data_IF_225492415149
#
_entry.id   IF_225492415149
#
_cell.length_a   1.000
_cell.length_b   1.000
_cell.length_c   1.000
_cell.angle_alpha   90.00
_cell.angle_beta   90.00
_cell.angle_gamma   90.00
#
_symmetry.space_group_name_H-M   'P 1'
#
loop_
_entity.id
_entity.type
_entity.pdbx_description
1 polymer ?
#
# COMPACT_ATOMS: atom_id res chain seq x y z
N UNK A 1 8.94 0.79 -0.38
CA UNK A 1 7.85 0.08 -0.39
C UNK A 1 6.65 0.20 0.46
N UNK A 2 5.80 -0.30 -0.50
CA UNK A 2 4.55 -0.08 0.20
C UNK A 2 4.26 -0.53 1.21
N UNK A 3 4.00 -0.15 2.46
CA UNK A 3 3.75 -0.38 3.78
C UNK A 3 2.21 -0.73 4.14
N UNK A 4 1.85 -1.89 5.16
CA UNK A 4 0.49 -1.90 5.66
C UNK A 4 -0.55 -0.38 5.58
N UNK A 5 0.20 0.34 5.95
CA UNK A 5 -0.47 1.89 6.43
C UNK A 5 -1.47 2.37 5.10
N UNK A 6 -0.11 1.98 3.95
CA UNK A 6 -0.80 2.64 2.47
C UNK A 6 -2.53 2.08 2.44
N UNK A 7 -2.58 1.21 2.93
CA UNK A 7 -3.99 0.46 2.39
C UNK A 7 -4.93 1.68 2.74
N UNK A 8 -4.95 2.17 3.47
CA UNK A 8 -5.94 3.65 3.92
C UNK A 8 -5.80 4.63 2.69
N UNK A 9 -5.06 4.93 2.16
CA UNK A 9 -5.22 5.90 1.10
C UNK A 9 -5.65 5.35 -0.29
N UNK A 10 -5.74 3.83 -0.43
CA UNK A 10 -6.57 3.05 -1.11
C UNK A 10 -7.97 2.86 -0.72
N UNK A 11 -8.56 3.14 0.28
CA UNK A 11 -9.79 3.12 1.16
C UNK A 11 -10.21 4.41 1.10
N UNK A 12 -8.97 5.45 1.15
CA UNK A 12 -9.94 7.01 0.54
C UNK A 12 -10.24 6.79 -1.05
N UNK A 13 -9.08 6.55 -1.47
CA UNK A 13 -9.29 6.86 -3.06
C UNK A 13 -10.43 6.08 -4.02
N UNK A 14 -10.52 4.73 -3.09
CA UNK A 14 -11.87 3.79 -3.81
C UNK A 14 -13.01 3.55 -2.74
N UNK A 15 -13.92 3.62 -2.68
CA UNK A 15 -15.34 3.51 -1.94
C UNK A 15 -15.65 1.99 -2.01
N UNK A 16 -14.20 1.51 -1.43
CA UNK A 16 -14.17 -0.33 -1.07
C UNK A 16 -14.76 -0.31 -0.55
N UNK A 17 -15.54 0.49 1.16
CA UNK A 17 -16.06 -0.03 2.11
C UNK A 17 -17.04 0.39 1.81
N UNK A 18 -17.96 1.15 0.81
CA UNK A 18 -19.15 1.39 0.64
C UNK A 18 -20.01 0.29 -0.67
N UNK A 19 -19.17 -0.36 -1.47
CA UNK A 19 -19.41 -1.07 -2.65
C UNK A 19 -18.94 -2.00 -2.70
N UNK A 20 -18.00 -2.71 -1.79
CA UNK A 20 -17.88 -4.02 -1.77
C UNK A 20 -17.39 -4.36 0.19
N UNK A 21 -18.13 -3.56 0.77
CA UNK A 21 -18.53 -3.88 1.84
C UNK A 21 -17.19 -4.29 3.21
N UNK A 22 -16.14 -3.59 2.01
CA UNK A 22 -14.71 -3.83 3.10
C UNK A 22 -14.93 -3.31 4.11
N UNK A 23 -13.44 -3.69 4.88
CA UNK A 23 -13.14 -2.40 6.67
C UNK A 23 -11.07 -2.91 6.11
N UNK A 24 -11.18 -1.79 7.07
CA UNK A 24 -9.62 -1.80 7.78
C UNK A 24 -9.26 -2.31 8.80
N UNK A 25 -8.71 -3.26 9.45
CA UNK A 25 -8.44 -3.15 10.89
C UNK A 25 -7.66 -1.93 11.20
N UNK A 26 -7.17 -2.25 12.73
CA UNK A 26 -6.34 -0.66 13.50
C UNK A 26 -5.03 -1.32 13.13
N UNK A 27 -4.47 -2.40 12.44
CA UNK A 27 -3.15 -2.43 11.82
C UNK A 27 -3.86 -2.49 10.46
N UNK A 28 -4.47 -1.73 9.49
CA UNK A 28 -4.32 -1.89 8.23
C UNK A 28 -4.82 -2.69 7.59
N UNK A 29 -5.06 -3.47 7.69
CA UNK A 29 -5.11 -4.87 6.85
C UNK A 29 -6.54 -4.69 6.72
N UNK A 30 -6.76 -5.78 5.56
CA UNK A 30 -8.03 -5.86 4.78
C UNK A 30 -9.22 -6.74 5.43
N UNK A 31 -10.32 -6.69 5.48
CA UNK A 31 -11.59 -7.68 5.76
C UNK A 31 -12.76 -7.36 5.23
N UNK A 32 -13.02 -8.35 4.30
CA UNK A 32 -12.58 -9.81 4.54
C UNK A 32 -11.12 -10.33 4.54
N UNK A 33 -10.17 -11.74 5.00
CA UNK A 33 -8.87 -11.57 4.20
C UNK A 33 -8.59 -11.80 3.77
N UNK A 34 -9.46 -12.92 2.68
CA UNK A 34 -9.37 -13.04 1.35
C UNK A 34 -9.39 -11.62 0.33
N UNK A 35 -8.88 -10.98 0.35
CA UNK A 35 -9.34 -9.56 -0.38
C UNK A 35 -7.86 -9.42 -0.56
N UNK A 36 -7.57 -8.51 -2.24
CA UNK A 36 -6.34 -8.22 -2.69
C UNK A 36 -6.78 -6.99 -2.66
N UNK A 37 -5.48 -6.05 -3.02
CA UNK A 37 -5.42 -4.59 -3.12
C UNK A 37 -4.10 -4.74 -4.51
N UNK A 38 -4.34 -3.73 -5.30
CA UNK A 38 -3.38 -3.49 -6.33
C UNK A 38 -3.26 -2.22 -6.99
N UNK A 39 -1.81 -1.84 -7.66
CA UNK A 39 -1.71 -1.12 -8.44
C UNK A 39 -1.63 -1.01 -9.75
N UNK A 40 -1.91 -0.53 -10.74
CA UNK A 40 -1.33 -0.95 -11.98
C UNK A 40 -0.78 -0.21 -12.54
N UNK A 41 0.27 -0.31 -13.15
CA UNK A 41 0.95 0.74 -13.65
C UNK A 41 0.99 0.01 -15.48
N UNK A 42 0.48 0.88 -16.38
CA UNK A 42 0.35 0.73 -17.39
C UNK A 42 1.75 0.50 -18.30
N UNK A 43 2.70 1.35 -18.22
CA UNK A 43 3.94 1.25 -18.96
C UNK A 43 4.58 0.09 -19.45
N UNK A 44 5.39 -0.19 -20.60
CA UNK A 44 5.36 -1.42 -20.45
C UNK A 44 6.55 -1.78 -20.30
N UNK A 45 7.40 -0.84 -19.60
CA UNK A 45 8.93 -1.13 -19.29
C UNK A 45 8.37 -1.34 -17.87
N UNK A 46 7.67 -1.64 -17.35
CA UNK A 46 7.78 -1.48 -15.84
C UNK A 46 7.51 -2.79 -15.40
N UNK A 47 7.99 -2.66 -14.19
CA UNK A 47 8.39 -4.54 -13.87
C UNK A 47 8.17 -4.58 -12.19
N UNK A 48 7.93 -5.10 -11.55
CA UNK A 48 8.37 -5.47 -9.78
C UNK A 48 9.98 -5.61 -9.53
N UNK A 49 10.47 -4.35 -8.70
CA UNK A 49 11.90 -4.80 -8.42
C UNK A 49 11.47 -4.49 -6.89
N UNK A 50 13.45 -5.37 -6.52
CA UNK A 50 13.49 -4.67 -5.44
C UNK A 50 14.20 -3.63 -4.80
N UNK A 51 13.66 -2.81 -3.82
CA UNK A 51 14.59 -1.19 -3.52
C UNK A 51 15.99 -1.54 -3.18
N UNK A 52 15.82 -2.48 -2.09
CA UNK A 52 17.25 -3.20 -2.03
C UNK A 52 17.92 -2.44 -0.78
N UNK A 53 17.19 -1.58 -0.46
CA UNK A 53 17.62 -0.23 0.77
C UNK A 53 17.25 -0.91 2.14
N UNK A 54 18.57 -0.57 2.93
CA UNK A 54 18.11 -0.96 4.57
C UNK A 54 17.00 0.46 5.49
N UNK A 55 15.92 -0.55 5.60
CA UNK A 55 15.07 0.12 6.87
C UNK A 55 15.87 1.29 7.44
N UNK A 56 17.23 1.18 7.82
CA UNK A 56 17.76 2.16 8.39
C UNK A 56 18.11 3.27 7.44
N UNK A 57 18.48 3.45 6.23
CA UNK A 57 18.90 4.40 5.62
C UNK A 57 17.80 4.99 4.83
N UNK A 58 16.31 4.23 4.84
CA UNK A 58 15.17 4.99 4.63
C UNK A 58 14.99 6.15 5.87
N UNK A 59 15.09 5.42 6.48
CA UNK A 59 14.50 6.16 8.06
C UNK A 59 15.15 7.69 8.34
N UNK A 60 16.94 7.45 7.89
CA UNK A 60 17.63 8.44 7.49
C UNK A 60 17.65 9.64 7.08
N UNK A 61 17.03 9.31 5.57
CA UNK A 61 16.57 10.49 4.43
C UNK A 61 15.76 11.00 4.90
N UNK A 62 14.27 10.34 5.51
CA UNK A 62 13.06 10.93 5.61
C UNK A 62 13.09 11.81 7.03
N UNK A 63 14.72 11.63 8.01
CA UNK A 63 14.45 13.01 8.76
C UNK A 63 15.39 14.16 8.35
N UNK A 64 15.97 14.25 6.98
CA UNK A 64 16.45 15.19 6.93
C UNK A 64 15.93 16.39 5.32
N UNK A 65 14.44 15.85 5.43
CA UNK A 65 13.57 16.21 4.36
C UNK A 65 12.45 17.38 5.42
#
# INVERSE_FOLDING_TARGET
IPETSDHRRVFDLLPAEKELAMKLTSGFQMVPEESTCAIIVHHPDATYYNIGESRVDQLMRAKDS
#
